data_IF_916493626881
#
_entry.id   IF_916493626881
#
_cell.length_a   1.000
_cell.length_b   1.000
_cell.length_c   1.000
_cell.angle_alpha   90.00
_cell.angle_beta   90.00
_cell.angle_gamma   90.00
#
_symmetry.space_group_name_H-M   'P 1'
#
loop_
_entity.id
_entity.type
_entity.pdbx_description
1 polymer ?
#
# COMPACT_ATOMS: atom_id res chain seq x y z
N UNK A 1 -14.96 21.17 -9.80
CA UNK A 1 -14.03 22.53 -9.22
C UNK A 1 -14.66 22.89 -7.94
N UNK A 2 -13.99 23.58 -6.69
CA UNK A 2 -14.48 23.96 -5.58
C UNK A 2 -13.81 25.41 -5.37
N UNK A 3 -14.20 26.27 -4.17
CA UNK A 3 -14.22 27.38 -3.91
C UNK A 3 -12.71 28.07 -3.30
N UNK A 4 -11.82 27.03 -3.30
CA UNK A 4 -10.45 27.34 -2.89
C UNK A 4 -9.63 26.34 -4.47
N UNK A 5 -8.61 27.64 -4.66
CA UNK A 5 -7.67 27.03 -5.58
C UNK A 5 -6.98 26.26 -5.63
N UNK A 6 -6.58 25.52 -6.52
CA UNK A 6 -5.95 24.32 -6.28
C UNK A 6 -4.73 24.52 -7.75
N UNK A 7 -3.31 24.42 -6.91
CA UNK A 7 -2.20 24.28 -8.21
C UNK A 7 -1.85 22.46 -8.21
N UNK A 8 -1.81 21.94 -9.28
CA UNK A 8 -1.05 20.70 -9.39
C UNK A 8 0.70 20.83 -9.63
N UNK A 9 1.10 20.30 -8.73
CA UNK A 9 2.70 20.51 -8.34
C UNK A 9 2.97 19.14 -9.46
N UNK A 10 4.01 19.16 -10.69
CA UNK A 10 4.39 18.23 -11.08
C UNK A 10 6.05 18.13 -11.10
N UNK A 11 6.63 18.97 -10.67
CA UNK A 11 7.78 19.02 -10.70
C UNK A 11 8.84 18.68 -9.56
N UNK A 12 8.97 17.23 -9.85
CA UNK A 12 9.84 17.07 -8.46
C UNK A 12 10.78 17.36 -7.52
N UNK A 13 11.20 18.72 -7.70
CA UNK A 13 12.25 19.87 -7.03
C UNK A 13 10.60 20.23 -6.25
N UNK A 14 9.97 21.35 -6.37
CA UNK A 14 8.69 21.33 -5.85
C UNK A 14 8.14 20.24 -5.40
N UNK A 15 7.97 19.04 -5.49
CA UNK A 15 7.31 18.52 -4.97
C UNK A 15 8.46 17.94 -3.60
N UNK A 16 9.96 17.95 -3.38
CA UNK A 16 10.41 17.65 -2.84
C UNK A 16 10.94 18.81 -1.74
N UNK A 17 10.53 20.13 -2.17
CA UNK A 17 10.00 21.38 -1.55
C UNK A 17 9.18 21.17 -0.25
N UNK A 18 7.94 20.64 -1.11
CA UNK A 18 6.60 20.51 0.03
C UNK A 18 6.69 19.80 0.97
N UNK A 19 7.78 18.37 0.17
CA UNK A 19 7.29 17.21 1.55
C UNK A 19 8.76 18.01 2.90
N UNK A 20 9.75 18.84 1.87
CA UNK A 20 10.73 19.63 3.71
C UNK A 20 10.22 20.41 4.65
N UNK A 21 9.24 21.31 3.67
CA UNK A 21 8.93 22.36 4.73
C UNK A 21 7.04 22.19 4.99
N UNK A 22 7.08 20.30 5.52
CA UNK A 22 6.04 20.13 6.07
C UNK A 22 5.21 20.75 7.21
N UNK A 23 6.05 21.78 7.62
CA UNK A 23 5.36 22.86 8.86
C UNK A 23 4.51 24.02 7.82
N UNK A 24 4.75 24.34 7.09
CA UNK A 24 4.48 25.18 6.32
C UNK A 24 2.69 24.67 5.67
N UNK A 25 3.28 23.72 4.84
CA UNK A 25 2.09 22.89 3.72
C UNK A 25 1.86 21.62 4.59
N UNK A 26 0.87 21.92 4.99
CA UNK A 26 0.07 21.13 5.98
C UNK A 26 -0.76 20.01 5.17
N UNK A 27 -1.42 18.88 5.65
CA UNK A 27 -2.59 18.43 5.23
C UNK A 27 -3.95 18.67 5.01
N UNK A 28 -4.25 19.46 4.08
CA UNK A 28 -5.25 19.96 3.60
C UNK A 28 -6.82 18.67 3.48
N UNK A 29 -7.72 18.66 4.49
CA UNK A 29 -9.14 18.17 4.19
C UNK A 29 -10.16 18.56 4.98
N UNK A 30 -11.15 18.41 4.10
CA UNK A 30 -12.10 19.09 4.54
C UNK A 30 -13.14 18.49 6.23
N UNK A 31 -13.66 19.31 6.72
CA UNK A 31 -14.02 19.33 8.10
C UNK A 31 -14.64 17.66 8.01
N UNK A 32 -15.70 17.34 7.07
CA UNK A 32 -15.99 15.57 7.25
C UNK A 32 -15.28 14.91 7.58
N UNK A 33 -13.76 14.68 6.94
CA UNK A 33 -12.94 13.85 6.70
C UNK A 33 -12.08 14.11 8.08
N UNK A 34 -11.87 15.22 8.60
CA UNK A 34 -11.25 15.15 10.14
C UNK A 34 -12.15 14.62 10.83
N UNK A 35 -13.51 14.85 10.85
CA UNK A 35 -14.33 13.83 12.30
C UNK A 35 -13.94 12.12 11.81
N UNK A 36 -14.05 11.93 10.40
CA UNK A 36 -13.58 10.55 10.43
C UNK A 36 -12.54 10.19 10.05
N UNK A 37 -11.46 10.75 10.26
CA UNK A 37 -10.19 10.05 10.17
C UNK A 37 -8.58 11.09 11.53
N UNK A 38 -8.72 10.86 12.45
CA UNK A 38 -8.30 11.46 13.78
C UNK A 38 -6.77 10.65 13.61
N UNK A 39 -5.95 11.33 14.50
CA UNK A 39 -4.65 10.43 15.02
C UNK A 39 -3.39 11.15 14.13
N UNK A 40 -2.42 10.16 13.96
CA UNK A 40 -0.89 10.44 12.89
C UNK A 40 -1.51 10.88 11.63
N UNK A 41 -2.61 10.31 11.38
CA UNK A 41 -3.12 10.55 9.43
C UNK A 41 -3.50 12.42 9.39
N UNK A 42 -3.89 12.89 10.36
CA UNK A 42 -4.45 14.16 10.28
C UNK A 42 -3.39 15.21 11.23
N UNK A 43 -2.71 14.80 12.28
CA UNK A 43 -2.14 15.61 13.16
C UNK A 43 -1.04 16.69 12.73
N UNK A 44 -0.86 18.13 13.19
CA UNK A 44 0.12 18.42 12.73
C UNK A 44 1.52 19.07 13.65
N UNK A 45 2.41 19.87 13.82
CA UNK A 45 2.78 20.02 14.67
C UNK A 45 3.53 19.26 15.92
N UNK A 46 3.29 19.99 17.02
CA UNK A 46 4.50 18.75 17.98
C UNK A 46 3.49 17.61 18.15
N UNK A 47 2.07 17.39 17.97
CA UNK A 47 1.06 16.35 18.58
C UNK A 47 1.63 15.45 17.34
N UNK A 48 1.66 15.53 16.17
CA UNK A 48 2.51 14.44 14.77
C UNK A 48 3.75 13.89 15.50
N UNK A 49 4.55 15.05 15.93
CA UNK A 49 5.85 14.52 16.27
C UNK A 49 5.72 13.51 17.28
N UNK A 50 5.25 13.55 18.27
CA UNK A 50 4.81 13.07 19.69
C UNK A 50 4.41 11.57 19.43
N UNK A 51 3.00 11.66 18.35
CA UNK A 51 2.75 10.32 18.19
C UNK A 51 3.56 9.37 17.20
N UNK A 52 4.19 10.11 16.15
CA UNK A 52 4.97 9.72 15.12
C UNK A 52 6.76 9.12 16.14
N UNK A 53 7.06 9.55 16.74
CA UNK A 53 8.28 9.12 17.71
C UNK A 53 7.61 7.84 18.12
N UNK A 54 6.74 7.64 19.00
CA UNK A 54 5.97 6.55 19.98
C UNK A 54 5.75 5.59 19.20
N UNK A 55 5.35 5.76 17.00
CA UNK A 55 4.63 4.10 16.30
C UNK A 55 6.00 4.14 15.78
N UNK A 56 6.85 5.02 15.64
CA UNK A 56 8.41 4.84 14.68
C UNK A 56 8.91 3.46 15.32
N UNK A 57 9.30 2.97 16.14
CA UNK A 57 10.37 1.77 16.51
C UNK A 57 9.58 0.66 16.51
N UNK A 58 8.08 0.60 16.47
CA UNK A 58 7.27 -0.68 15.97
C UNK A 58 7.51 -1.48 14.57
N UNK A 59 8.13 -0.38 13.73
CA UNK A 59 7.94 -0.45 12.33
C UNK A 59 9.73 -0.68 11.89
N UNK A 60 10.63 -0.60 12.64
CA UNK A 60 12.23 -0.55 12.95
C UNK A 60 12.27 -2.77 12.40
N UNK A 61 13.28 -2.94 11.82
CA UNK A 61 13.27 -4.49 11.24
C UNK A 61 13.35 -5.54 11.84
N UNK A 62 14.15 -5.47 12.96
CA UNK A 62 13.86 -6.40 14.38
C UNK A 62 12.21 -5.98 15.53
N UNK A 63 11.35 -5.27 15.16
CA UNK A 63 10.27 -5.91 15.25
C UNK A 63 9.25 -6.38 14.14
N UNK A 64 9.19 -5.88 12.83
CA UNK A 64 8.91 -6.25 11.55
C UNK A 64 8.90 -8.02 11.92
N UNK A 65 10.76 -8.36 11.83
CA UNK A 65 10.76 -9.76 11.76
C UNK A 65 9.80 -10.97 12.77
N UNK A 66 9.73 -10.26 14.01
CA UNK A 66 8.77 -11.17 14.83
C UNK A 66 7.32 -10.59 14.70
N UNK A 67 6.70 -9.55 13.84
CA UNK A 67 5.71 -9.74 12.96
C UNK A 67 5.42 -10.71 12.11
N UNK A 68 6.48 -12.16 11.44
CA UNK A 68 6.43 -12.66 10.28
C UNK A 68 5.49 -13.48 10.54
N UNK A 69 5.60 -14.30 11.68
CA UNK A 69 4.67 -16.11 12.14
C UNK A 69 2.94 -15.12 11.94
N UNK A 70 2.90 -14.16 12.27
CA UNK A 70 1.69 -13.80 12.11
C UNK A 70 0.99 -13.38 10.96
N UNK A 71 1.91 -12.38 10.30
CA UNK A 71 1.88 -12.81 8.56
C UNK A 71 1.96 -14.14 7.99
N UNK A 72 2.29 -14.58 7.89
CA UNK A 72 2.51 -15.63 7.66
C UNK A 72 1.27 -17.04 7.46
N UNK A 73 1.02 -17.06 9.11
CA UNK A 73 -0.59 -17.25 9.43
C UNK A 73 -1.23 -16.90 8.57
N UNK A 74 -1.62 -15.62 8.41
CA UNK A 74 -2.72 -14.86 7.56
C UNK A 74 -2.77 -15.28 5.80
N UNK A 75 -1.41 -15.47 5.48
CA UNK A 75 -1.40 -15.28 4.16
C UNK A 75 -1.97 -17.17 4.05
N UNK A 76 -1.37 -18.06 4.74
CA UNK A 76 -1.52 -19.55 5.10
C UNK A 76 -3.97 -19.49 5.35
N UNK A 77 -3.98 -18.85 5.79
CA UNK A 77 -5.44 -18.72 6.52
C UNK A 77 -6.31 -18.41 5.25
N UNK A 78 -5.78 -17.49 4.37
CA UNK A 78 -6.46 -17.01 3.13
C UNK A 78 -6.17 -18.34 1.86
N UNK A 79 -4.99 -19.17 1.62
CA UNK A 79 -4.47 -20.30 0.98
C UNK A 79 -5.20 -21.20 1.08
N UNK A 80 -5.90 -21.65 2.19
CA UNK A 80 -6.44 -22.94 2.44
C UNK A 80 -7.78 -22.81 2.05
N UNK A 81 -8.15 -21.69 1.60
CA UNK A 81 -9.73 -21.62 1.09
C UNK A 81 -9.50 -21.47 -0.32
N UNK A 82 -8.41 -20.31 -0.87
CA UNK A 82 -7.95 -20.86 -2.48
C UNK A 82 -7.47 -22.50 -2.80
N UNK A 83 -7.13 -23.33 -2.04
CA UNK A 83 -6.46 -25.11 -1.87
C UNK A 83 -7.97 -25.78 -2.02
N UNK A 84 -9.16 -25.18 -1.07
CA UNK A 84 -10.33 -25.76 -1.32
C UNK A 84 -11.00 -25.47 -2.58
N UNK A 85 -10.78 -24.27 -3.09
CA UNK A 85 -11.61 -24.02 -3.83
C UNK A 85 -11.31 -24.58 -5.42
N UNK A 86 -9.96 -24.61 -5.73
CA UNK A 86 -9.23 -25.29 -6.79
C UNK A 86 -8.99 -27.19 -6.16
N UNK A 87 -9.70 -27.42 -5.58
CA UNK A 87 -10.12 -28.89 -5.20
C UNK A 87 -11.05 -29.43 -6.16
N UNK A 88 -11.39 -28.92 -6.78
CA UNK A 88 -12.62 -29.79 -7.73
C UNK A 88 -12.82 -30.08 -8.96
N UNK A 89 -11.89 -28.82 -9.86
CA UNK A 89 -11.41 -28.71 -10.79
C UNK A 89 -10.16 -28.34 -10.88
N UNK A 90 -9.47 -28.99 -12.07
CA UNK A 90 -8.10 -28.72 -12.27
C UNK A 90 -7.32 -26.86 -12.42
N UNK A 91 -8.42 -26.32 -12.86
CA UNK A 91 -8.37 -24.41 -12.59
C UNK A 91 -9.53 -24.18 -12.16
N UNK A 92 -9.52 -23.04 -11.28
CA UNK A 92 -10.61 -22.48 -10.75
C UNK A 92 -10.52 -20.55 -11.02
N UNK A 93 -11.18 -20.15 -11.91
CA UNK A 93 -11.58 -18.92 -11.84
C UNK A 93 -12.10 -18.54 -10.44
N UNK A 94 -11.20 -17.28 -9.97
CA UNK A 94 -11.31 -16.40 -8.47
C UNK A 94 -11.62 -15.21 -8.87
N UNK A 95 -12.12 -14.60 -8.40
CA UNK A 95 -12.15 -13.07 -8.01
C UNK A 95 -11.24 -12.92 -6.89
N UNK A 96 -10.03 -12.25 -6.86
CA UNK A 96 -8.89 -12.73 -5.74
C UNK A 96 -8.83 -11.19 -4.90
N UNK A 97 -9.48 -9.92 -5.42
CA UNK A 97 -9.96 -8.83 -4.89
C UNK A 97 -10.13 -8.75 -3.70
N UNK A 98 -11.39 -9.37 -3.15
CA UNK A 98 -11.98 -9.79 -1.35
C UNK A 98 -11.30 -10.50 -0.71
N UNK A 99 -10.40 -11.48 -1.49
CA UNK A 99 -9.07 -12.56 -0.69
C UNK A 99 -8.09 -10.85 -0.26
N UNK A 100 -7.69 -10.54 -1.09
CA UNK A 100 -6.15 -9.48 -1.08
C UNK A 100 -7.05 -8.30 0.04
N UNK A 101 -8.51 -8.30 0.11
CA UNK A 101 -8.91 -6.92 0.82
C UNK A 101 -9.09 -8.35 2.73
N UNK A 102 -9.49 -8.94 2.31
CA UNK A 102 -9.07 -9.58 3.79
C UNK A 102 -8.20 -9.87 4.05
N UNK A 103 -6.96 -10.64 3.43
CA UNK A 103 -5.83 -10.65 3.44
C UNK A 103 -4.85 -9.81 4.59
N UNK A 104 -5.20 -8.00 3.87
CA UNK A 104 -4.34 -7.34 4.54
C UNK A 104 -4.85 -6.80 5.49
N UNK A 105 -6.79 -7.12 5.72
CA UNK A 105 -7.44 -6.68 6.62
C UNK A 105 -6.15 -7.13 8.15
N UNK A 106 -6.38 -8.30 7.51
CA UNK A 106 -6.00 -9.77 8.88
C UNK A 106 -4.55 -9.53 9.55
N UNK A 107 -3.95 -9.36 8.51
CA UNK A 107 -2.43 -9.11 8.81
C UNK A 107 -2.36 -7.68 9.43
N UNK A 108 -2.81 -6.43 9.08
CA UNK A 108 -2.90 -5.35 10.13
C UNK A 108 -3.42 -5.18 11.47
N UNK A 109 -4.60 -6.35 11.68
CA UNK A 109 -5.47 -6.81 12.82
C UNK A 109 -4.67 -7.50 13.53
N UNK A 110 -3.78 -8.73 13.53
CA UNK A 110 -3.45 -9.41 14.18
C UNK A 110 -1.75 -8.46 14.43
N UNK A 111 -1.18 -7.62 13.93
CA UNK A 111 0.26 -7.59 13.86
C UNK A 111 0.27 -5.98 14.94
N UNK A 112 -0.93 -5.18 14.51
CA UNK A 112 -1.25 -3.82 15.52
C UNK A 112 -1.70 -3.90 16.65
N UNK A 113 -2.70 -5.19 17.06
CA UNK A 113 -3.59 -5.00 18.17
C UNK A 113 -3.65 -6.40 18.82
N UNK A 114 -2.30 -7.47 18.62
CA UNK A 114 -2.46 -8.61 18.90
C UNK A 114 -3.52 -9.77 18.85
N UNK A 115 -4.85 -9.32 18.11
CA UNK A 115 -5.93 -10.47 18.25
C UNK A 115 -6.05 -11.01 17.20
N UNK A 116 -7.23 -11.92 17.03
CA UNK A 116 -7.65 -12.07 15.95
C UNK A 116 -7.95 -11.71 14.93
N UNK A 117 -8.11 -12.10 14.14
CA UNK A 117 -9.01 -11.08 12.41
C UNK A 117 -10.60 -10.93 13.10
N UNK A 118 -11.11 -12.14 13.81
CA UNK A 118 -12.35 -11.57 14.39
C UNK A 118 -12.96 -10.63 15.56
N UNK A 119 -11.45 -10.47 16.26
CA UNK A 119 -11.29 -9.37 17.45
C UNK A 119 -10.82 -7.71 17.01
N UNK A 120 -10.32 -8.10 15.41
CA UNK A 120 -9.73 -7.15 14.79
C UNK A 120 -11.14 -6.48 14.27
N UNK A 121 -11.86 -7.29 13.76
CA UNK A 121 -13.51 -7.36 13.19
C UNK A 121 -14.11 -6.33 14.06
N UNK A 122 -13.69 -6.40 15.50
CA UNK A 122 -14.82 -5.61 16.64
C UNK A 122 -14.63 -4.05 16.19
N UNK A 123 -12.93 -3.47 15.58
CA UNK A 123 -13.04 -2.20 15.37
C UNK A 123 -13.52 -1.83 14.53
N UNK A 124 -13.15 -2.60 13.01
CA UNK A 124 -13.98 -2.21 12.07
C UNK A 124 -15.21 -2.40 11.76
N UNK A 125 -15.87 -3.35 12.63
CA UNK A 125 -17.46 -3.27 12.52
C UNK A 125 -18.53 -2.81 13.06
N UNK A 126 -17.54 -1.70 14.07
CA UNK A 126 -18.56 -0.84 14.52
C UNK A 126 -19.14 0.16 13.36
N UNK A 127 -18.51 -0.16 12.16
CA UNK A 127 -18.98 0.12 10.57
C UNK A 127 -19.88 -0.62 9.95
N UNK A 128 -20.24 -1.51 10.51
CA UNK A 128 -21.41 -2.61 9.79
C UNK A 128 -21.29 -4.11 10.58
N UNK A 129 -22.15 -4.49 10.85
CA UNK A 129 -22.76 -6.09 11.33
C UNK A 129 -22.88 -6.60 10.28
N UNK A 130 -23.07 -8.21 10.04
CA UNK A 130 -22.80 -8.91 10.96
C UNK A 130 -22.04 -10.96 10.27
N UNK A 131 -22.27 -11.85 11.19
CA UNK A 131 -21.41 -12.20 12.64
C UNK A 131 -20.64 -13.08 12.39
N UNK A 132 -21.36 -14.70 13.11
CA UNK A 132 -20.23 -15.62 13.59
C UNK A 132 -20.33 -17.05 13.06
N UNK A 133 -20.03 -18.02 13.07
CA UNK A 133 -18.38 -18.76 13.85
C UNK A 133 -18.72 -20.39 13.79
N UNK A 134 -17.60 -20.79 13.55
CA UNK A 134 -17.21 -22.31 13.18
C UNK A 134 -16.11 -22.83 12.99
N UNK A 135 -15.43 -23.63 13.06
CA UNK A 135 -14.22 -24.70 12.96
C UNK A 135 -13.01 -24.25 13.69
N UNK A 136 -12.99 -23.77 15.15
CA UNK A 136 -11.66 -23.91 15.77
C UNK A 136 -11.11 -25.28 16.52
N UNK A 137 -11.11 -26.15 15.24
CA UNK A 137 -10.90 -27.71 15.45
C UNK A 137 -10.14 -28.39 14.08
N UNK A 138 -9.09 -28.60 14.03
CA UNK A 138 -8.24 -29.04 13.99
C UNK A 138 -6.93 -29.03 13.20
N UNK A 139 -5.93 -27.71 14.10
CA UNK A 139 -4.64 -27.07 13.55
C UNK A 139 -3.65 -27.85 14.66
N UNK A 140 -3.47 -29.28 14.35
CA UNK A 140 -1.93 -29.90 14.45
C UNK A 140 -2.01 -31.49 13.88
N UNK A 141 -1.14 -31.08 13.01
CA UNK A 141 -0.37 -32.01 12.97
C UNK A 141 0.64 -32.15 11.26
N UNK A 142 1.43 -31.33 11.35
CA UNK A 142 2.91 -31.83 10.80
C UNK A 142 2.64 -32.14 9.59
N UNK A 143 3.39 -31.95 8.43
CA UNK A 143 4.94 -32.04 7.73
C UNK A 143 5.05 -31.08 6.72
N UNK A 144 6.45 -30.48 6.17
CA UNK A 144 7.19 -29.62 5.44
C UNK A 144 7.08 -29.93 3.80
N UNK A 145 6.80 -28.61 3.13
CA UNK A 145 7.51 -27.74 2.69
C UNK A 145 7.83 -26.20 3.41
N UNK A 146 9.35 -25.51 3.24
CA UNK A 146 9.77 -24.27 3.75
C UNK A 146 8.85 -23.15 4.07
N UNK A 147 8.44 -22.46 5.19
CA UNK A 147 8.14 -21.67 5.74
C UNK A 147 9.35 -20.48 4.73
N UNK A 148 8.73 -19.37 4.34
CA UNK A 148 9.99 -18.39 3.65
C UNK A 148 10.51 -17.55 5.19
N UNK A 149 11.66 -17.68 5.15
CA UNK A 149 12.54 -16.70 6.51
C UNK A 149 12.84 -15.26 5.97
N UNK A 150 12.55 -14.74 7.32
CA UNK A 150 12.24 -13.26 7.19
C UNK A 150 14.11 -12.44 5.97
N UNK A 151 15.09 -13.04 6.01
CA UNK A 151 16.09 -12.85 5.87
C UNK A 151 16.08 -13.50 4.00
N UNK A 152 15.29 -14.87 4.14
CA UNK A 152 15.23 -15.22 2.53
C UNK A 152 14.22 -14.03 1.82
N UNK A 153 13.05 -13.62 2.35
CA UNK A 153 12.14 -12.32 2.00
C UNK A 153 13.11 -10.55 1.61
N UNK A 154 13.79 -10.48 2.37
CA UNK A 154 15.02 -9.65 2.25
C UNK A 154 16.03 -9.53 0.72
N UNK A 155 15.93 -11.06 0.53
CA UNK A 155 16.96 -11.33 -0.92
C UNK A 155 15.99 -11.39 -2.00
N UNK A 156 14.73 -11.78 -1.91
CA UNK A 156 13.69 -11.27 -3.12
C UNK A 156 13.81 -10.09 -3.82
N UNK A 157 14.87 -9.56 -4.12
CA UNK A 157 15.33 -8.81 -5.28
C UNK A 157 13.88 -8.27 -6.44
N UNK A 158 13.77 -9.49 -7.02
CA UNK A 158 12.87 -9.41 -8.54
C UNK A 158 12.05 -9.44 -8.07
N UNK A 159 11.08 -9.87 -6.76
CA UNK A 159 10.07 -9.37 -6.25
C UNK A 159 10.01 -8.02 -5.75
N UNK A 160 11.04 -7.75 -5.27
CA UNK A 160 11.37 -6.04 -4.52
C UNK A 160 10.72 -4.71 -6.24
N UNK A 161 11.44 -5.57 -7.13
CA UNK A 161 11.27 -4.59 -8.51
C UNK A 161 9.55 -4.38 -8.76
N UNK A 162 9.53 -5.94 -9.07
CA UNK A 162 8.21 -5.77 -9.33
C UNK A 162 6.91 -5.23 -8.20
N UNK A 163 7.18 -5.18 -7.24
CA UNK A 163 6.54 -4.37 -6.17
C UNK A 163 6.61 -2.58 -6.19
N UNK A 164 7.48 -2.57 -6.51
CA UNK A 164 7.69 -1.02 -6.97
C UNK A 164 7.22 -0.44 -7.75
N UNK A 165 7.45 -1.38 -8.94
CA UNK A 165 6.54 -1.21 -10.60
C UNK A 165 5.31 -1.45 -10.47
N UNK A 166 4.66 -1.77 -9.71
CA UNK A 166 3.25 -1.96 -9.57
C UNK A 166 2.81 -1.11 -8.91
N UNK A 167 3.52 -0.74 -7.59
CA UNK A 167 3.18 0.73 -6.86
C UNK A 167 3.33 2.13 -7.61
N UNK A 168 4.30 1.94 -9.03
CA UNK A 168 4.40 3.02 -9.96
C UNK A 168 3.31 3.61 -10.51
N UNK A 169 3.17 2.09 -11.26
CA UNK A 169 2.21 2.28 -12.21
C UNK A 169 0.74 2.42 -11.70
N UNK A 170 0.22 2.16 -10.38
CA UNK A 170 -0.73 2.12 -9.69
C UNK A 170 -0.84 1.81 -8.05
N UNK A 171 -0.11 3.24 -7.97
CA UNK A 171 -0.22 3.58 -6.65
C UNK A 171 -1.58 3.70 -5.91
N UNK A 172 -1.17 3.53 -4.66
CA UNK A 172 -2.38 3.14 -3.94
C UNK A 172 -3.09 4.86 -3.31
N UNK A 173 -2.53 5.41 -3.23
CA UNK A 173 -3.05 6.80 -3.40
C UNK A 173 -2.10 7.42 -4.59
N UNK A 174 -3.40 7.67 -5.51
CA UNK A 174 -3.24 8.50 -6.95
C UNK A 174 -2.89 10.21 -6.90
N UNK A 175 -2.87 10.75 -5.66
CA UNK A 175 -3.15 12.00 -5.26
C UNK A 175 -2.55 12.27 -3.98
N UNK A 176 -1.51 13.41 -3.66
CA UNK A 176 -1.72 13.81 -2.19
C UNK A 176 -1.66 15.65 -2.37
N UNK A 177 -2.68 16.04 -1.10
CA UNK A 177 -3.29 16.82 -0.84
C UNK A 177 -2.87 17.91 0.45
N UNK A 178 -1.70 18.98 -0.31
CA UNK A 178 -1.45 20.30 1.00
C UNK A 178 -2.19 21.09 0.97
N UNK A 179 -1.87 22.16 2.07
CA UNK A 179 -2.11 23.67 1.72
C UNK A 179 -1.24 24.29 2.46
N UNK A 180 -0.36 25.72 2.12
CA UNK A 180 -0.28 26.49 2.90
C UNK A 180 -0.11 26.92 3.85
N UNK A 181 -0.13 27.11 5.33
CA UNK A 181 -0.54 28.06 6.29
C UNK A 181 -0.09 29.32 6.35
N UNK A 182 0.97 29.48 5.22
CA UNK A 182 1.48 31.18 5.31
C UNK A 182 1.66 31.40 3.65
N UNK A 183 1.71 33.03 3.20
CA UNK A 183 2.61 32.90 2.22
C UNK A 183 3.83 32.30 2.02
N UNK A 184 4.30 32.01 0.59
CA UNK A 184 5.35 31.52 0.31
C UNK A 184 5.72 31.81 -1.24
N UNK A 185 7.34 31.59 -1.47
CA UNK A 185 7.91 31.44 -2.92
C UNK A 185 7.79 29.53 -3.13
N UNK A 186 7.66 29.51 -4.04
CA UNK A 186 7.83 27.99 -4.64
C UNK A 186 7.99 27.76 -5.98
N UNK A 187 8.89 27.35 -6.51
CA UNK A 187 10.04 27.93 -7.55
C UNK A 187 9.82 29.49 -7.92
N UNK A 188 9.58 29.71 -8.88
CA UNK A 188 8.98 31.62 -9.44
C UNK A 188 7.65 31.88 -8.59
N UNK A 189 7.07 30.72 -8.07
CA UNK A 189 5.21 30.79 -7.33
C UNK A 189 5.65 31.66 -6.29
N UNK A 190 4.62 33.01 -6.07
CA UNK A 190 4.14 33.08 -4.69
C UNK A 190 2.85 32.69 -4.40
N UNK A 191 2.46 32.01 -3.15
CA UNK A 191 1.84 30.95 -2.99
C UNK A 191 0.72 31.98 -1.64
N UNK A 192 -0.08 32.45 -1.80
CA UNK A 192 -0.96 32.95 -0.56
C UNK A 192 -1.56 31.87 0.32
N UNK A 193 -1.66 32.36 1.49
CA UNK A 193 -2.17 31.23 2.65
C UNK A 193 -3.50 30.66 1.77
N UNK A 194 -3.72 29.19 2.58
CA UNK A 194 -5.02 28.41 2.01
C UNK A 194 -5.05 28.05 0.82
N UNK A 195 -4.70 28.19 -0.29
CA UNK A 195 -4.58 27.52 -1.22
C UNK A 195 -4.15 26.32 -1.40
N UNK A 196 -5.16 25.01 -2.08
CA UNK A 196 -4.75 23.81 -2.20
C UNK A 196 -3.82 23.14 -3.02
N UNK A 197 -2.38 22.54 -2.56
CA UNK A 197 -1.41 22.34 -3.59
C UNK A 197 -1.69 20.96 -3.59
N UNK A 198 -1.79 20.32 -5.30
CA UNK A 198 -1.81 18.80 -5.32
C UNK A 198 -1.24 18.18 -5.81
N UNK A 199 -0.74 17.04 -5.34
CA UNK A 199 1.13 16.59 -5.91
C UNK A 199 0.18 14.90 -6.44
N UNK A 200 -0.06 15.19 -7.54
CA UNK A 200 -0.87 14.20 -8.79
C UNK A 200 0.03 12.78 -8.68
N UNK A 201 0.95 11.67 -7.86
CA UNK A 201 1.68 10.75 -8.02
C UNK A 201 1.59 10.18 -9.17
N UNK A 202 0.60 9.63 -10.12
CA UNK A 202 -0.07 9.00 -10.71
C UNK A 202 0.48 9.76 -11.95
N UNK A 203 0.44 11.18 -12.23
CA UNK A 203 0.70 11.96 -13.52
C UNK A 203 2.04 11.79 -13.51
N UNK A 204 2.82 12.09 -12.61
CA UNK A 204 4.71 12.05 -12.09
C UNK A 204 4.88 10.58 -12.26
N UNK A 205 4.73 9.76 -12.09
CA UNK A 205 5.23 8.64 -12.15
C UNK A 205 4.70 7.90 -13.45
N UNK A 206 3.71 8.73 -14.35
CA UNK A 206 3.40 8.11 -15.95
C UNK A 206 4.16 9.04 -16.74
N UNK A 207 4.88 10.64 -16.47
CA UNK A 207 6.00 11.32 -16.79
C UNK A 207 6.80 10.29 -18.14
N UNK A 208 6.86 10.81 -18.92
CA UNK A 208 7.94 10.23 -19.92
C UNK A 208 9.21 11.67 -19.73
N UNK A 209 8.53 12.43 -19.05
CA UNK A 209 9.92 13.41 -18.96
C UNK A 209 10.97 12.90 -17.81
N UNK A 210 10.58 12.12 -16.97
CA UNK A 210 11.45 11.30 -15.79
C UNK A 210 11.38 10.00 -16.16
N UNK A 211 10.52 8.79 -16.78
CA UNK A 211 10.46 7.62 -16.51
C UNK A 211 10.63 7.12 -18.40
N UNK A 212 10.92 8.02 -19.29
CA UNK A 212 11.70 7.58 -20.25
C UNK A 212 10.06 7.22 -21.54
N UNK A 213 10.55 6.93 -22.72
CA UNK A 213 9.44 6.19 -23.76
C UNK A 213 8.31 5.48 -23.71
N UNK A 214 9.00 4.16 -22.43
CA UNK A 214 8.21 3.00 -21.75
C UNK A 214 7.75 3.62 -20.55
N UNK A 215 8.08 4.66 -20.15
CA UNK A 215 6.99 4.95 -18.95
C UNK A 215 5.57 3.95 -18.66
N UNK A 216 4.85 3.97 -19.52
CA UNK A 216 3.23 3.30 -19.59
C UNK A 216 3.36 1.53 -19.49
N UNK A 217 4.71 1.15 -20.10
CA UNK A 217 4.69 -0.34 -20.06
C UNK A 217 5.44 -0.52 -18.41
N UNK A 218 4.95 -1.80 -17.50
CA UNK A 218 5.49 -2.58 -16.74
C UNK A 218 6.97 -2.96 -17.05
N UNK A 219 8.01 -2.45 -16.20
CA UNK A 219 9.40 -2.86 -16.11
C UNK A 219 10.08 -3.05 -14.97
N UNK A 220 9.57 -3.77 -14.39
CA UNK A 220 10.56 -4.27 -12.89
C UNK A 220 12.07 -3.37 -12.52
N UNK A 221 12.88 -3.61 -13.83
CA UNK A 221 14.04 -3.41 -14.07
C UNK A 221 14.65 -2.05 -13.84
N UNK A 222 14.00 -1.30 -13.98
CA UNK A 222 13.88 0.19 -13.63
C UNK A 222 14.52 0.05 -12.38
N UNK A 223 14.16 -0.77 -11.27
CA UNK A 223 14.13 -0.56 -10.03
C UNK A 223 15.25 -1.39 -9.78
N UNK A 224 16.24 -1.95 -10.24
CA UNK A 224 17.43 -2.99 -10.11
C UNK A 224 18.34 -2.66 -9.22
N UNK A 225 18.49 -1.07 -9.62
CA UNK A 225 19.89 -0.53 -8.53
C UNK A 225 19.02 0.32 -7.77
N UNK A 226 17.73 0.00 -7.20
CA UNK A 226 16.75 0.82 -5.94
C UNK A 226 16.11 1.76 -6.68
N UNK A 227 15.39 2.17 -5.69
CA UNK A 227 14.35 3.41 -6.62
C UNK A 227 14.97 4.68 -6.64
N UNK A 228 15.93 5.29 -5.58
CA UNK A 228 16.64 6.55 -6.16
C UNK A 228 17.63 6.64 -7.12
N UNK A 229 17.85 5.70 -8.35
CA UNK A 229 17.91 5.54 -9.92
C UNK A 229 17.18 4.72 -10.94
N UNK A 230 16.11 4.49 -10.37
CA UNK A 230 14.69 3.89 -10.97
C UNK A 230 14.11 5.12 -12.13
N UNK A 231 14.51 6.41 -12.01
CA UNK A 231 14.01 7.73 -13.26
C UNK A 231 15.32 8.30 -13.13
N UNK A 232 15.33 9.32 -14.34
CA UNK A 232 16.20 10.33 -14.20
C UNK A 232 15.81 11.53 -13.10
N UNK A 233 15.05 11.45 -12.07
CA UNK A 233 15.42 12.70 -10.90
C UNK A 233 14.78 11.38 -9.66
N UNK A 234 15.69 11.55 -8.75
CA UNK A 234 15.78 10.96 -7.20
C UNK A 234 14.45 11.20 -6.53
N UNK A 235 13.60 11.76 -7.25
CA UNK A 235 12.36 11.91 -6.33
C UNK A 235 10.85 11.68 -7.51
N UNK A 236 11.01 11.43 -8.85
CA UNK A 236 9.61 10.69 -9.26
C UNK A 236 9.56 9.68 -9.03
N UNK A 237 9.60 9.07 -7.80
CA UNK A 237 8.82 8.10 -7.68
C UNK A 237 8.18 8.42 -5.54
N UNK A 238 7.06 8.13 -4.86
CA UNK A 238 6.68 8.91 -4.11
C UNK A 238 5.59 8.21 -3.85
N UNK A 239 5.18 7.08 -4.34
CA UNK A 239 3.88 6.31 -3.47
C UNK A 239 3.87 6.14 -2.25
N UNK A 240 4.74 5.92 -1.42
CA UNK A 240 4.66 6.44 -0.19
C UNK A 240 5.23 7.74 0.90
N UNK A 241 5.04 8.23 0.05
CA UNK A 241 4.88 10.13 0.27
C UNK A 241 6.34 10.33 0.29
N UNK A 242 7.63 10.92 0.81
CA UNK A 242 8.84 11.67 1.13
C UNK A 242 9.12 12.47 2.65
N UNK A 243 10.34 12.49 2.75
CA UNK A 243 10.99 13.13 3.89
C UNK A 243 9.81 12.74 5.14
N UNK A 244 9.97 13.94 5.99
CA UNK A 244 9.35 13.70 7.49
C UNK A 244 8.13 12.75 7.66
N UNK A 245 7.11 13.40 6.48
CA UNK A 245 6.12 12.66 6.68
C UNK A 245 5.54 11.43 5.54
N UNK A 246 6.38 10.62 5.36
CA UNK A 246 6.80 9.47 4.59
C UNK A 246 6.03 8.13 5.45
N UNK A 247 5.30 7.19 4.55
CA UNK A 247 4.94 6.15 5.15
C UNK A 247 5.41 5.41 6.23
N UNK A 248 4.85 5.08 7.48
CA UNK A 248 5.42 4.55 8.56
C UNK A 248 5.65 3.24 8.09
N UNK A 249 4.41 2.49 7.56
CA UNK A 249 4.27 1.36 7.70
C UNK A 249 4.78 0.57 6.19
N UNK A 250 6.09 1.56 5.53
CA UNK A 250 6.57 1.10 3.98
C UNK A 250 7.15 -0.10 4.30
N UNK A 251 7.71 -0.28 5.12
CA UNK A 251 8.56 -1.62 5.05
C UNK A 251 7.84 -2.85 5.56
N UNK A 252 6.91 -2.76 6.49
CA UNK A 252 5.60 -3.68 6.48
C UNK A 252 5.04 -3.88 5.75
N UNK A 253 4.39 -2.85 4.71
CA UNK A 253 3.75 -3.77 3.20
C UNK A 253 4.35 -3.86 2.09
N UNK A 254 5.55 -3.99 2.52
CA UNK A 254 6.53 -4.94 1.43
C UNK A 254 7.02 -6.23 1.62
N UNK A 255 6.95 -5.97 3.27
CA UNK A 255 6.96 -7.68 3.77
C UNK A 255 6.06 -8.28 3.76
N UNK A 256 5.08 -7.94 3.65
CA UNK A 256 3.40 -8.37 3.42
C UNK A 256 3.59 -9.31 2.50
N UNK A 257 3.46 -8.13 1.72
CA UNK A 257 3.68 -8.24 -0.12
C UNK A 257 4.51 -9.49 -0.81
N UNK A 258 5.04 -9.36 -0.36
CA UNK A 258 6.39 -10.22 -0.50
C UNK A 258 6.34 -11.82 -0.27
N UNK A 259 5.69 -11.73 1.31
CA UNK A 259 5.55 -12.88 1.36
C UNK A 259 4.18 -13.55 1.07
N UNK A 260 3.54 -12.95 0.78
CA UNK A 260 1.95 -13.62 0.31
C UNK A 260 2.35 -13.88 -0.81
N UNK A 261 2.71 -12.94 -1.69
CA UNK A 261 3.42 -13.23 -3.28
C UNK A 261 3.95 -14.72 -3.48
N UNK A 262 5.64 -14.82 -2.38
CA UNK A 262 6.09 -16.05 -2.40
C UNK A 262 5.19 -17.48 -1.85
N UNK A 263 4.05 -17.00 -0.85
CA UNK A 263 3.60 -18.42 -0.76
C UNK A 263 2.22 -18.80 -1.55
N UNK A 264 1.95 -17.85 -2.28
CA UNK A 264 0.99 -17.64 -3.60
C UNK A 264 1.65 -18.56 -4.93
N UNK A 265 2.89 -17.88 -4.92
CA UNK A 265 3.41 -18.82 -6.13
C UNK A 265 4.41 -20.14 -5.75
N UNK A 266 4.51 -20.44 -4.86
CA UNK A 266 5.00 -21.64 -4.14
C UNK A 266 3.62 -22.77 -4.25
N UNK A 267 2.58 -22.38 -4.65
CA UNK A 267 1.37 -23.19 -4.04
C UNK A 267 0.32 -23.48 -5.46
N UNK A 268 0.34 -22.22 -6.30
CA UNK A 268 -0.18 -21.79 -7.28
C UNK A 268 0.16 -21.56 -8.46
N UNK A 269 0.05 -21.56 -9.69
CA UNK A 269 0.28 -20.60 -11.06
C UNK A 269 -1.13 -20.11 -11.34
N UNK A 270 -0.97 -18.73 -12.57
CA UNK A 270 -2.08 -18.16 -12.42
C UNK A 270 -1.70 -17.30 -13.73
N UNK A 271 -3.45 -17.84 -14.62
CA UNK A 271 -3.22 -16.58 -15.79
C UNK A 271 -4.63 -15.75 -15.21
N UNK A 272 -4.07 -14.51 -16.78
CA UNK A 272 -5.57 -14.02 -16.52
C UNK A 272 -6.90 -14.24 -17.10
N UNK A 273 -8.03 -14.21 -16.06
CA UNK A 273 -9.23 -14.27 -16.84
C UNK A 273 -9.48 -13.80 -17.83
N UNK A 274 -10.64 -14.02 -18.85
CA UNK A 274 -11.24 -14.20 -20.26
C UNK A 274 -12.33 -12.97 -19.56
N UNK A 275 -12.52 -12.77 -18.39
CA UNK A 275 -13.94 -12.15 -17.61
C UNK A 275 -13.08 -11.14 -17.53
N UNK A 276 -11.62 -10.81 -17.31
CA UNK A 276 -11.06 -9.64 -16.43
C UNK A 276 -11.12 -8.46 -17.31
N UNK A 277 -11.46 -7.68 -16.28
CA UNK A 277 -11.86 -6.12 -17.09
C UNK A 277 -11.04 -4.98 -16.08
N UNK A 278 -10.04 -4.93 -17.14
CA UNK A 278 -9.29 -3.55 -16.80
C UNK A 278 -9.53 -2.19 -16.40
N UNK A 279 -10.65 -2.29 -15.47
CA UNK A 279 -10.86 -0.58 -14.88
C UNK A 279 -10.00 -0.48 -13.50
N UNK A 280 -9.02 -0.08 -13.37
CA UNK A 280 -8.37 0.84 -12.16
C UNK A 280 -9.40 2.01 -11.52
N UNK A 281 -10.29 1.93 -10.58
CA UNK A 281 -10.74 3.26 -10.17
C UNK A 281 -10.41 3.75 -8.85
N UNK A 282 -10.66 4.95 -8.67
CA UNK A 282 -10.12 5.61 -7.54
C UNK A 282 -11.11 5.58 -6.36
N UNK A 283 -11.40 5.29 -5.51
CA UNK A 283 -11.78 5.29 -4.51
C UNK A 283 -11.14 6.45 -3.30
N UNK A 284 -10.95 5.82 -1.74
CA UNK A 284 -10.14 6.44 -0.94
C UNK A 284 -9.00 5.58 -1.64
N UNK A 285 -8.54 4.53 -1.80
CA UNK A 285 -7.48 4.20 -2.84
C UNK A 285 -8.04 3.37 -3.93
N UNK A 286 -6.84 3.15 -5.09
CA UNK A 286 -6.74 2.87 -6.61
C UNK A 286 -7.71 1.24 -6.14
N UNK A 287 -8.17 1.04 -6.41
CA UNK A 287 -8.91 -0.58 -6.31
C UNK A 287 -9.37 -1.10 -7.88
N UNK A 288 -9.82 -2.25 -8.41
CA UNK A 288 -10.37 -2.84 -9.44
C UNK A 288 -11.62 -2.58 -9.82
N UNK A 289 -12.77 -1.90 -10.42
CA UNK A 289 -13.87 -1.62 -10.04
C UNK A 289 -14.50 -2.96 -10.39
N UNK A 290 -14.14 -3.85 -11.53
CA UNK A 290 -14.75 -5.56 -11.94
C UNK A 290 -13.99 -6.30 -11.03
N UNK A 291 -13.44 -6.34 -9.81
CA UNK A 291 -12.62 -7.37 -9.41
C UNK A 291 -11.25 -7.87 -9.75
N UNK A 292 -10.57 -8.79 -9.86
CA UNK A 292 -9.57 -8.84 -10.45
C UNK A 292 -9.25 -10.33 -10.46
N UNK A 293 -10.31 -11.19 -11.71
CA UNK A 293 -10.26 -12.27 -12.01
C UNK A 293 -9.05 -12.75 -12.47
N UNK A 294 -8.67 -13.61 -12.29
CA UNK A 294 -7.72 -15.04 -12.48
C UNK A 294 -8.23 -16.14 -12.44
N UNK A 295 -7.80 -17.08 -13.26
CA UNK A 295 -7.43 -18.40 -13.57
C UNK A 295 -6.14 -19.30 -12.91
N UNK A 296 -6.59 -19.70 -11.18
CA UNK A 296 -5.75 -20.69 -10.54
C UNK A 296 -5.29 -21.80 -10.78
N UNK A 297 -4.00 -22.40 -10.74
CA UNK A 297 -3.92 -23.67 -10.95
C UNK A 297 -3.15 -24.27 -10.02
N UNK A 298 -3.10 -24.80 -9.13
CA UNK A 298 -2.47 -25.59 -8.11
C UNK A 298 -1.40 -26.54 -9.05
N UNK A 299 0.05 -26.48 -8.01
CA UNK A 299 1.21 -27.24 -8.40
C UNK A 299 0.91 -28.43 -7.54
#
# INVERSE_FOLDING_TARGET
MGPRPNIHITDPKMIREIFLKYDIFQKARSPLVKLLVTGMADYAGEQWFKVRKIATPAFHHDKLKNMLPTIHKSCNDMLRKWEISVSKDESCELDVWPHIQTLTADVISRTAFGSSFEEGRKIFAVLREQIHLLIKLHFLLIFQDGEPKFEELNQLKVVSQILYEVLRLYSPAPLLTRANVKEIKLGEIVIPPGVLLSLPIMLVHHDHEYWGDDAKKFNPDRFSEGVSKASKNQISFFSFGWGPRICIGQNFALLESKLALAMILQKFTFQLSPTYMHAPTRGVTVYPQHGANIILHKI
#
